data_IF_249543907919
#
_entry.id   IF_249543907919
#
_cell.length_a   1.000
_cell.length_b   1.000
_cell.length_c   1.000
_cell.angle_alpha   90.00
_cell.angle_beta   90.00
_cell.angle_gamma   90.00
#
_symmetry.space_group_name_H-M   'P 1'
#
loop_
_entity.id
_entity.type
_entity.pdbx_description
1 polymer ?
#
# COMPACT_ATOMS: atom_id res chain seq x y z
N UNK A 1 -12.85 21.13 8.34
CA UNK A 1 -13.02 22.42 9.57
C UNK A 1 -11.67 23.23 8.83
N UNK A 2 -11.33 24.20 8.53
CA UNK A 2 -10.55 24.48 7.84
C UNK A 2 -9.26 24.65 8.23
N UNK A 3 -8.54 23.96 7.90
CA UNK A 3 -6.91 23.60 8.54
C UNK A 3 -6.37 24.52 7.56
N UNK A 4 -5.11 25.49 7.91
CA UNK A 4 -4.74 26.27 7.39
C UNK A 4 -3.63 25.74 6.73
N UNK A 5 -3.09 25.82 5.60
CA UNK A 5 -2.09 25.17 4.91
C UNK A 5 -0.59 25.81 5.06
N UNK A 6 -0.46 26.45 5.96
CA UNK A 6 0.40 26.82 6.84
C UNK A 6 0.94 26.37 8.02
N UNK A 7 -0.14 25.69 8.46
CA UNK A 7 -0.29 24.66 9.60
C UNK A 7 1.12 23.85 9.59
N UNK A 8 1.81 23.43 10.25
CA UNK A 8 3.32 22.40 10.24
C UNK A 8 2.56 20.74 10.22
N UNK A 9 1.29 20.72 10.77
CA UNK A 9 0.65 19.68 11.15
C UNK A 9 -0.41 19.38 9.37
N UNK A 10 -0.81 20.44 8.46
CA UNK A 10 -1.48 20.48 7.57
C UNK A 10 -1.87 18.91 7.28
N UNK A 11 -0.61 17.89 6.48
CA UNK A 11 -0.59 16.88 6.22
C UNK A 11 -1.34 15.94 6.91
N UNK A 12 -0.72 15.80 8.20
CA UNK A 12 -1.54 14.48 9.09
C UNK A 12 -2.96 14.97 9.76
N UNK A 13 -3.42 16.17 10.04
CA UNK A 13 -4.90 16.44 10.03
C UNK A 13 -5.74 16.23 8.85
N UNK A 14 -5.57 16.73 7.16
CA UNK A 14 -6.11 16.82 6.50
C UNK A 14 -6.39 15.39 6.42
N UNK A 15 -5.40 14.25 6.45
CA UNK A 15 -5.40 12.58 6.25
C UNK A 15 -6.54 11.79 7.58
N UNK A 16 -6.51 12.42 8.42
CA UNK A 16 -7.94 12.24 9.68
C UNK A 16 -9.37 12.79 9.22
N UNK A 17 -9.01 13.83 8.47
CA UNK A 17 -10.73 14.40 8.10
C UNK A 17 -10.64 13.52 7.09
N UNK A 18 -10.20 13.02 6.05
CA UNK A 18 -10.02 11.97 5.02
C UNK A 18 -11.05 10.30 5.36
N UNK A 19 -10.11 10.08 6.19
CA UNK A 19 -10.39 8.54 7.49
C UNK A 19 -12.08 8.97 7.95
N UNK A 20 -12.18 10.00 8.33
CA UNK A 20 -13.33 9.99 9.43
C UNK A 20 -14.13 10.70 8.46
N UNK A 21 -14.24 11.51 6.72
CA UNK A 21 -15.19 11.04 6.12
C UNK A 21 -15.34 9.57 5.40
N UNK A 22 -14.52 8.82 5.08
CA UNK A 22 -14.25 7.51 5.17
C UNK A 22 -15.64 6.80 5.40
N UNK A 23 -15.53 7.30 6.96
CA UNK A 23 -16.43 6.03 7.42
C UNK A 23 -17.84 6.41 7.53
N UNK A 24 -18.36 7.90 7.21
CA UNK A 24 -19.30 8.03 6.62
C UNK A 24 -20.17 8.13 5.90
N UNK A 25 -18.94 7.93 4.44
CA UNK A 25 -19.34 7.45 3.85
C UNK A 25 -19.45 5.76 3.22
N UNK A 26 -19.07 5.22 4.48
CA UNK A 26 -18.84 3.70 4.14
C UNK A 26 -17.76 3.13 3.52
N UNK A 27 -16.74 3.45 3.30
CA UNK A 27 -15.51 3.33 2.89
C UNK A 27 -14.67 2.91 4.11
N UNK A 28 -14.23 3.10 5.04
CA UNK A 28 -13.58 3.08 6.36
C UNK A 28 -14.52 2.84 7.38
N UNK A 29 -14.31 1.46 8.19
CA UNK A 29 -14.37 0.87 9.29
C UNK A 29 -13.75 1.97 10.79
N UNK A 30 -14.58 1.58 11.47
CA UNK A 30 -13.86 2.44 13.26
C UNK A 30 -12.75 1.72 13.31
N UNK A 31 -12.18 0.16 12.97
CA UNK A 31 -10.81 -0.35 12.99
C UNK A 31 -9.83 0.51 12.37
N UNK A 32 -10.60 0.96 11.33
CA UNK A 32 -9.16 1.90 10.20
C UNK A 32 -8.97 2.86 10.69
N UNK A 33 -10.09 3.63 11.71
CA UNK A 33 -8.79 5.09 12.58
C UNK A 33 -8.11 4.37 13.31
N UNK A 34 -7.94 3.08 14.14
CA UNK A 34 -6.86 2.90 14.97
C UNK A 34 -6.33 2.36 14.20
N UNK A 35 -6.14 2.04 13.23
CA UNK A 35 -5.12 1.27 12.22
C UNK A 35 -4.35 2.83 11.46
N UNK A 36 -5.41 3.68 11.15
CA UNK A 36 -4.28 4.86 10.68
C UNK A 36 -3.38 5.62 12.40
N UNK A 37 -4.12 5.86 13.43
CA UNK A 37 -3.02 6.60 14.77
C UNK A 37 -2.48 5.11 14.98
N UNK A 38 -2.03 4.18 14.47
CA UNK A 38 -0.94 3.21 14.83
C UNK A 38 0.44 3.63 13.38
N UNK A 39 -0.28 4.14 12.34
CA UNK A 39 0.76 4.53 11.46
C UNK A 39 1.22 5.65 11.53
N UNK A 40 -0.02 6.86 12.42
CA UNK A 40 0.93 8.20 12.71
C UNK A 40 1.84 8.28 13.62
N UNK A 41 1.62 7.25 14.43
CA UNK A 41 2.57 7.01 16.04
C UNK A 41 4.47 6.54 15.40
N UNK A 42 4.38 5.14 14.29
CA UNK A 42 5.28 5.30 13.28
C UNK A 42 5.67 6.68 12.29
N UNK A 43 4.70 7.16 11.56
CA UNK A 43 5.47 8.43 10.80
C UNK A 43 6.00 9.26 12.02
N UNK A 44 5.51 9.88 12.94
CA UNK A 44 6.58 10.79 14.20
C UNK A 44 7.92 10.03 14.57
N UNK A 45 8.05 8.67 14.49
CA UNK A 45 9.21 7.76 14.65
C UNK A 45 10.12 7.87 13.66
N UNK A 46 9.55 8.35 12.54
CA UNK A 46 10.21 8.55 11.10
C UNK A 46 11.09 9.73 10.90
N UNK A 47 9.98 10.90 11.46
CA UNK A 47 10.14 12.40 11.38
C UNK A 47 9.21 12.56 10.25
N UNK A 48 8.10 12.16 9.77
CA UNK A 48 7.18 12.45 8.98
C UNK A 48 7.79 12.68 7.65
N UNK A 49 8.91 11.56 6.68
CA UNK A 49 9.16 12.11 5.93
C UNK A 49 9.59 10.82 4.81
N UNK A 50 9.64 10.83 3.47
CA UNK A 50 10.20 9.28 2.93
C UNK A 50 11.89 9.60 3.42
N UNK A 51 12.37 8.34 3.75
CA UNK A 51 13.72 7.83 4.09
C UNK A 51 14.41 7.04 3.05
N UNK A 52 15.79 7.07 2.98
CA UNK A 52 16.60 6.44 2.39
C UNK A 52 15.83 4.90 1.63
N UNK A 53 16.08 4.24 3.16
CA UNK A 53 15.33 3.21 2.70
C UNK A 53 14.28 3.34 2.64
N UNK A 54 13.09 3.90 2.39
CA UNK A 54 11.75 3.77 2.00
C UNK A 54 11.73 3.82 0.43
N UNK A 55 12.87 4.96 0.09
CA UNK A 55 12.93 5.44 -1.27
C UNK A 55 13.45 3.90 -2.45
N UNK A 56 14.61 3.72 -1.86
CA UNK A 56 15.28 2.31 -2.57
C UNK A 56 14.13 1.44 -2.50
N UNK A 57 13.11 1.73 -1.53
CA UNK A 57 11.68 -0.21 -2.15
C UNK A 57 10.88 0.65 -2.79
N UNK A 58 10.45 1.90 -2.80
CA UNK A 58 9.73 2.44 -3.75
C UNK A 58 10.30 2.29 -4.97
N UNK A 59 11.80 2.20 -5.45
CA UNK A 59 12.34 1.96 -6.63
C UNK A 59 12.11 0.61 -7.19
N UNK A 60 12.30 -0.23 -5.91
CA UNK A 60 12.43 -1.50 -6.39
C UNK A 60 10.64 -2.35 -6.74
N UNK A 61 9.73 -1.53 -5.76
CA UNK A 61 8.45 -1.63 -6.19
C UNK A 61 8.12 -1.09 -7.28
N UNK A 62 8.28 -0.07 -7.50
CA UNK A 62 8.28 0.65 -9.21
C UNK A 62 8.27 -0.53 -10.66
N UNK A 63 9.90 -0.63 -9.93
CA UNK A 63 10.68 -1.88 -11.46
C UNK A 63 9.89 -3.47 -11.01
N UNK A 64 9.16 -3.66 -10.02
CA UNK A 64 8.47 -4.91 -9.73
C UNK A 64 6.85 -4.80 -11.17
N UNK A 65 6.56 -4.25 -10.11
CA UNK A 65 4.59 -3.81 -10.96
C UNK A 65 5.22 -3.61 -12.94
N UNK A 66 6.27 -2.67 -13.01
CA UNK A 66 6.24 -2.58 -14.55
C UNK A 66 6.79 -4.14 -15.01
N UNK A 67 7.32 -5.03 -14.46
CA UNK A 67 7.78 -6.33 -14.94
C UNK A 67 6.62 -7.37 -14.66
N UNK A 68 5.82 -7.13 -13.75
CA UNK A 68 4.87 -7.96 -13.33
C UNK A 68 4.37 -8.26 -14.61
N UNK A 69 3.92 -9.56 -15.03
CA UNK A 69 2.92 -10.00 -16.34
C UNK A 69 1.06 -10.07 -15.89
N UNK A 70 1.08 -9.91 -14.56
CA UNK A 70 -0.31 -9.28 -14.22
C UNK A 70 -0.17 -8.78 -12.58
N UNK A 71 -0.12 -7.60 -12.40
CA UNK A 71 0.35 -7.12 -11.65
C UNK A 71 -0.90 -6.25 -10.91
N UNK A 72 -1.26 -6.62 -9.46
CA UNK A 72 -2.43 -6.39 -8.98
C UNK A 72 -2.43 -5.03 -7.96
N UNK A 73 -2.85 -4.42 -7.57
CA UNK A 73 -3.28 -3.39 -6.74
C UNK A 73 -4.75 -3.37 -5.65
N UNK A 74 -4.04 -3.92 -4.40
CA UNK A 74 -5.15 -4.32 -3.66
C UNK A 74 -5.88 -2.97 -2.95
N UNK A 75 -7.08 -3.02 -2.97
CA UNK A 75 -7.58 -1.73 -2.11
C UNK A 75 -8.46 -2.01 -1.24
N UNK A 76 -8.04 -1.48 0.41
CA UNK A 76 -9.01 -1.64 1.38
C UNK A 76 -9.83 -0.29 1.77
N UNK A 77 -10.54 0.13 2.54
CA UNK A 77 -11.28 1.54 2.65
C UNK A 77 -10.06 2.35 2.70
N UNK A 78 -9.53 2.12 4.22
CA UNK A 78 -7.93 3.12 4.58
C UNK A 78 -7.31 4.14 3.14
N UNK A 79 -6.94 2.97 2.19
CA UNK A 79 -6.36 3.31 1.09
C UNK A 79 -7.31 4.18 -0.11
N UNK A 80 -8.62 3.73 -0.19
CA UNK A 80 -9.80 4.03 -0.69
C UNK A 80 -9.82 5.72 -0.65
N UNK A 81 -9.73 5.88 0.61
CA UNK A 81 -10.08 7.15 2.12
C UNK A 81 -8.75 8.31 1.35
N UNK A 82 -7.57 7.28 1.49
CA UNK A 82 -7.05 8.45 1.84
C UNK A 82 -5.97 8.92 -0.25
N UNK A 83 -5.92 7.67 -0.85
CA UNK A 83 -5.27 8.08 -1.96
C UNK A 83 -5.98 7.39 -3.29
N UNK A 84 -7.12 7.53 -3.34
CA UNK A 84 -7.94 7.10 -4.97
C UNK A 84 -7.62 7.20 -6.26
N UNK A 85 -7.22 8.25 -6.13
CA UNK A 85 -6.77 9.22 -7.66
C UNK A 85 -4.88 8.47 -7.53
N UNK A 86 -4.38 8.70 -6.59
CA UNK A 86 -2.93 8.16 -6.63
C UNK A 86 -2.71 6.34 -6.77
N UNK A 87 -3.81 5.80 -6.52
CA UNK A 87 -4.20 4.43 -7.06
C UNK A 87 -4.36 4.17 -7.81
N UNK A 88 -5.20 4.63 -8.88
CA UNK A 88 -5.86 5.03 -10.12
C UNK A 88 -4.44 5.03 -10.94
N UNK A 89 -3.50 6.25 -10.90
CA UNK A 89 -2.99 6.55 -11.43
C UNK A 89 -1.73 5.90 -11.66
N UNK A 90 -1.29 5.29 -10.18
CA UNK A 90 -0.27 3.75 -9.87
C UNK A 90 -0.78 2.61 -10.92
N UNK A 91 -1.93 2.60 -10.98
CA UNK A 91 -2.68 1.41 -11.72
C UNK A 91 -2.63 1.23 -13.33
N UNK A 92 -2.44 2.86 -14.20
CA UNK A 92 -2.30 3.23 -14.98
C UNK A 92 -1.19 3.24 -15.45
N UNK A 93 -0.31 3.79 -14.23
CA UNK A 93 1.09 4.17 -14.71
C UNK A 93 2.14 1.99 -15.05
N UNK A 94 1.92 1.47 -14.40
CA UNK A 94 2.11 -0.19 -14.29
C UNK A 94 1.31 -0.58 -15.21
N UNK A 95 0.04 -0.95 -15.88
CA UNK A 95 -0.56 -1.65 -16.42
C UNK A 95 -1.52 -2.48 -15.14
N UNK A 96 -1.37 -2.22 -14.00
CA UNK A 96 -2.01 -2.88 -12.82
C UNK A 96 -3.19 -3.09 -12.83
N UNK A 97 -4.35 -4.29 -12.82
CA UNK A 97 -5.55 -3.89 -12.02
C UNK A 97 -5.76 -3.89 -10.88
N UNK A 98 -7.09 -3.45 -10.33
CA UNK A 98 -7.29 -2.98 -8.92
C UNK A 98 -8.07 -4.14 -8.55
N UNK A 99 -8.06 -4.04 -7.45
CA UNK A 99 -9.35 -5.25 -6.52
C UNK A 99 -9.49 -4.93 -5.25
N UNK A 100 -10.55 -4.74 -4.79
CA UNK A 100 -11.33 -4.20 -3.62
C UNK A 100 -11.07 -5.42 -2.15
N UNK A 101 -9.94 -5.66 -1.26
CA UNK A 101 -10.05 -6.35 -0.27
C UNK A 101 -10.36 -5.38 0.69
N UNK A 102 -11.29 -6.22 1.70
CA UNK A 102 -11.77 -5.86 3.24
C UNK A 102 -11.55 -6.99 4.20
N UNK A 103 -10.80 -6.38 5.34
CA UNK A 103 -10.80 -7.48 6.38
C UNK A 103 -12.22 -7.85 6.94
N UNK A 104 -12.86 -7.09 7.11
CA UNK A 104 -14.47 -6.80 7.45
C UNK A 104 -15.09 -6.94 6.78
N UNK A 105 -15.06 -7.90 5.91
CA UNK A 105 -15.84 -8.08 4.70
C UNK A 105 -18.17 -7.86 5.10
N UNK A 106 -18.50 -6.81 4.46
CA UNK A 106 -20.10 -6.78 4.18
C UNK A 106 -19.90 -6.23 2.93
N UNK A 107 -21.51 -6.78 2.22
CA UNK A 107 -21.42 -6.28 1.13
C UNK A 107 -21.34 -5.06 0.92
N UNK A 108 -22.29 -4.56 2.01
CA UNK A 108 -22.15 -2.83 1.66
C UNK A 108 -21.60 -2.19 1.29
N UNK A 109 -20.39 -2.29 2.33
CA UNK A 109 -18.60 -1.63 2.36
C UNK A 109 -17.93 -1.76 1.08
N UNK A 110 -17.80 -3.19 0.84
CA UNK A 110 -17.89 -3.73 -0.58
C UNK A 110 -17.76 -2.89 -1.65
N UNK A 111 -19.32 -2.88 -1.81
CA UNK A 111 -20.05 -2.05 -3.07
C UNK A 111 -19.70 -0.30 -3.26
N UNK A 112 -19.49 0.15 -1.31
CA UNK A 112 -18.96 1.32 -1.33
C UNK A 112 -18.16 1.97 -1.85
N UNK A 113 -17.00 1.19 -1.64
CA UNK A 113 -15.51 0.89 -2.30
C UNK A 113 -15.77 1.03 -3.21
N UNK A 114 -16.55 0.27 -4.17
CA UNK A 114 -16.74 -0.05 -5.77
C UNK A 114 -16.86 1.01 -5.87
N UNK A 115 -17.90 1.83 -5.46
CA UNK A 115 -18.95 2.96 -5.91
C UNK A 115 -17.71 4.03 -5.89
N UNK A 116 -16.85 4.50 -4.91
CA UNK A 116 -16.27 5.13 -5.13
C UNK A 116 -14.74 5.30 -5.82
N UNK A 117 -14.27 3.67 -6.03
CA UNK A 117 -13.33 3.74 -6.78
C UNK A 117 -13.68 4.33 -8.21
N UNK A 118 -14.74 3.79 -8.95
CA UNK A 118 -15.52 4.03 -9.93
C UNK A 118 -15.85 5.18 -10.36
N UNK A 119 -16.04 6.26 -8.83
CA UNK A 119 -16.67 8.09 -9.27
C UNK A 119 -15.06 8.43 -9.71
N UNK A 120 -14.06 7.86 -9.16
CA UNK A 120 -12.68 8.17 -9.50
C UNK A 120 -11.79 8.00 -10.52
N UNK A 121 -12.78 7.18 -11.47
CA UNK A 121 -12.29 6.54 -13.06
C UNK A 121 -11.46 5.07 -12.97
N UNK A 122 -11.61 4.70 -12.35
CA UNK A 122 -10.75 3.34 -12.60
C UNK A 122 -11.23 3.01 -13.79
N UNK A 123 -10.62 2.30 -14.25
CA UNK A 123 -10.77 1.54 -15.82
C UNK A 123 -10.78 0.08 -15.80
N UNK A 124 -9.40 -0.36 -14.87
CA UNK A 124 -9.57 -2.19 -14.80
C UNK A 124 -9.85 -2.25 -13.24
N UNK A 125 -11.19 -2.56 -13.21
CA UNK A 125 -11.21 -3.17 -11.75
C UNK A 125 -11.92 -4.50 -11.57
N UNK A 126 -11.16 -5.71 -11.04
CA UNK A 126 -11.54 -7.04 -10.39
C UNK A 126 -13.20 -6.65 -9.19
N UNK A 127 -13.96 -7.61 -9.52
CA UNK A 127 -15.45 -7.57 -8.67
C UNK A 127 -15.78 -8.79 -9.04
N UNK A 128 -15.27 -10.22 -9.39
CA UNK A 128 -15.87 -11.40 -9.33
C UNK A 128 -16.30 -12.28 -8.15
N UNK A 129 -15.23 -11.96 -7.29
CA UNK A 129 -14.89 -12.72 -5.90
C UNK A 129 -15.12 -14.35 -5.94
N UNK A 130 -14.87 -14.94 -7.08
CA UNK A 130 -15.42 -16.14 -7.12
C UNK A 130 -14.10 -17.40 -6.98
N UNK A 131 -12.75 -16.26 -6.36
CA UNK A 131 -12.04 -17.39 -6.13
C UNK A 131 -11.65 -17.03 -4.50
N UNK A 132 -11.08 -18.08 -3.57
CA UNK A 132 -10.23 -18.14 -2.38
C UNK A 132 -9.03 -18.55 -1.87
N UNK A 133 -8.26 -17.67 -1.28
CA UNK A 133 -7.27 -17.96 -0.52
C UNK A 133 -6.98 -18.64 0.06
N UNK A 134 -6.03 -20.06 0.08
CA UNK A 134 -6.58 -21.09 0.95
C UNK A 134 -5.87 -20.26 2.56
N UNK A 135 -6.15 -21.93 3.28
CA UNK A 135 -5.76 -21.56 4.67
C UNK A 135 -6.17 -20.00 5.46
N UNK A 136 -7.51 -19.44 5.23
CA UNK A 136 -7.52 -18.11 5.36
C UNK A 136 -8.77 -17.98 5.41
N UNK A 137 -9.41 -17.76 6.85
CA UNK A 137 -10.72 -17.37 7.29
C UNK A 137 -11.84 -17.01 6.07
N UNK A 138 -13.01 -17.47 5.94
CA UNK A 138 -14.12 -17.03 4.83
C UNK A 138 -14.25 -15.73 4.13
N UNK A 139 -14.31 -14.50 5.04
CA UNK A 139 -14.61 -13.72 4.81
C UNK A 139 -13.06 -12.88 4.14
N UNK A 140 -11.99 -12.98 4.53
CA UNK A 140 -10.76 -12.23 4.06
C UNK A 140 -10.06 -13.65 3.15
N UNK A 141 -10.69 -14.30 2.95
CA UNK A 141 -10.27 -15.41 1.24
C UNK A 141 -10.85 -14.84 0.46
N UNK A 142 -11.74 -14.37 0.09
CA UNK A 142 -12.44 -14.45 -1.13
C UNK A 142 -11.64 -13.19 -1.83
N UNK A 143 -11.38 -13.52 -3.18
CA UNK A 143 -10.60 -12.89 -4.14
C UNK A 143 -11.60 -12.97 -5.41
N UNK A 144 -11.05 -12.28 -6.41
CA UNK A 144 -11.10 -12.28 -7.80
C UNK A 144 -10.27 -13.65 -8.50
N UNK A 145 -11.04 -14.33 -9.66
CA UNK A 145 -10.25 -15.56 -10.03
C UNK A 145 -9.05 -14.66 -11.10
N UNK A 146 -9.31 -13.79 -11.66
CA UNK A 146 -9.00 -13.06 -12.85
C UNK A 146 -7.90 -11.62 -11.85
N UNK A 147 -8.06 -11.66 -10.70
CA UNK A 147 -7.11 -10.42 -10.48
C UNK A 147 -6.20 -11.16 -9.40
N UNK A 148 -6.53 -10.62 -7.97
CA UNK A 148 -5.15 -11.67 -6.81
C UNK A 148 -5.18 -12.70 -7.19
N UNK A 149 -5.73 -13.99 -7.31
CA UNK A 149 -5.79 -14.99 -7.17
C UNK A 149 -5.15 -15.16 -8.60
N UNK A 150 -5.07 -15.08 -9.99
CA UNK A 150 -4.01 -15.05 -10.79
C UNK A 150 -2.88 -13.97 -10.86
N UNK A 151 -3.02 -13.63 -10.04
CA UNK A 151 -1.50 -12.00 -10.18
C UNK A 151 -0.38 -13.01 -9.71
N UNK A 152 0.81 -12.12 -10.07
CA UNK A 152 2.54 -12.94 -9.94
C UNK A 152 2.60 -11.78 -9.16
N UNK A 153 2.37 -10.50 -9.06
CA UNK A 153 2.83 -9.94 -8.02
C UNK A 153 1.81 -8.69 -7.69
N UNK A 154 1.54 -8.40 -6.36
CA UNK A 154 0.73 -7.71 -5.94
C UNK A 154 0.99 -7.05 -4.75
N UNK A 155 0.61 -5.44 -4.99
CA UNK A 155 0.35 -4.71 -4.09
C UNK A 155 -0.47 -4.46 -2.58
N UNK A 156 -0.20 -5.15 -1.59
CA UNK A 156 -1.46 -4.49 -0.41
C UNK A 156 -0.80 -3.67 0.64
N UNK A 157 -1.29 -2.39 0.04
CA UNK A 157 -1.25 -1.27 1.28
C UNK A 157 -1.61 -1.36 2.43
N UNK A 158 -1.43 -1.40 3.58
CA UNK A 158 -1.81 -0.98 5.34
C UNK A 158 -2.62 -2.68 5.43
N UNK A 159 -2.09 -3.80 5.06
CA UNK A 159 -2.67 -5.64 4.59
C UNK A 159 -2.13 -5.95 6.01
N UNK A 160 -2.91 -7.41 6.45
CA UNK A 160 -3.08 -7.50 7.78
C UNK A 160 -1.95 -8.89 7.04
N UNK A 161 -1.34 -8.90 8.62
CA UNK A 161 -0.08 -9.97 8.75
C UNK A 161 -0.42 -11.65 8.10
N UNK A 162 -1.74 -12.21 8.19
CA UNK A 162 -2.13 -13.81 8.22
C UNK A 162 -2.08 -13.43 6.61
N UNK A 163 -3.27 -12.20 5.96
CA UNK A 163 -3.10 -12.57 4.46
C UNK A 163 -2.38 -12.40 3.73
N UNK A 164 -1.50 -11.66 4.22
CA UNK A 164 -0.34 -10.98 3.31
C UNK A 164 0.57 -12.52 3.32
N UNK A 165 1.08 -13.35 4.67
CA UNK A 165 1.74 -15.06 4.69
C UNK A 165 0.79 -15.68 3.69
N UNK A 166 -0.59 -15.66 3.63
CA UNK A 166 -1.27 -16.69 2.70
C UNK A 166 -1.17 -16.19 1.23
N UNK A 167 -1.07 -15.04 0.74
CA UNK A 167 -0.53 -14.74 -0.85
C UNK A 167 0.40 -14.98 -0.98
N UNK A 168 1.89 -15.12 0.13
CA UNK A 168 3.22 -15.33 -0.13
C UNK A 168 3.28 -17.01 -0.36
N UNK A 169 2.48 -17.85 0.02
CA UNK A 169 2.38 -19.00 0.61
C UNK A 169 1.64 -19.19 -1.53
N UNK A 170 0.63 -18.76 -1.66
CA UNK A 170 0.25 -19.08 -3.20
C UNK A 170 1.38 -18.71 -4.22
N UNK A 171 2.53 -18.05 -3.62
CA UNK A 171 3.99 -18.45 -4.82
C UNK A 171 3.75 -17.02 -5.18
N UNK A 172 3.17 -15.88 -4.90
CA UNK A 172 2.93 -14.06 -5.18
C UNK A 172 3.89 -13.25 -4.66
N UNK A 173 4.62 -12.65 -5.38
CA UNK A 173 5.16 -11.12 -5.12
C UNK A 173 4.82 -10.62 -4.15
N UNK A 174 5.02 -10.16 -3.55
CA UNK A 174 4.07 -9.07 -1.88
C UNK A 174 5.02 -7.45 -1.92
N UNK A 175 4.33 -6.73 -2.03
CA UNK A 175 4.90 -5.63 -2.42
C UNK A 175 3.85 -4.91 -1.12
N UNK A 176 4.49 -4.40 0.25
CA UNK A 176 3.45 -3.60 0.83
C UNK A 176 4.16 -2.06 1.33
N UNK A 177 3.20 -1.48 2.11
CA UNK A 177 3.32 -0.28 2.42
C UNK A 177 2.61 -0.12 3.72
N UNK A 178 3.75 -0.13 4.61
CA UNK A 178 3.31 -0.14 5.81
C UNK A 178 4.33 0.65 6.75
N UNK A 179 4.15 1.46 7.18
CA UNK A 179 5.28 2.57 8.32
C UNK A 179 5.62 1.77 9.34
N UNK A 180 5.23 0.67 9.73
CA UNK A 180 5.69 -0.19 11.03
C UNK A 180 6.38 -1.51 10.20
N UNK A 181 8.15 -1.42 10.41
CA UNK A 181 8.83 -1.53 9.73
C UNK A 181 9.13 -3.61 10.62
N UNK A 182 8.49 -3.34 11.68
CA UNK A 182 8.51 -4.50 12.58
C UNK A 182 7.64 -5.54 12.33
N UNK A 183 6.12 -4.83 12.14
CA UNK A 183 5.18 -5.69 11.66
C UNK A 183 5.05 -6.99 10.99
N UNK A 184 4.30 -7.84 11.43
CA UNK A 184 4.22 -9.30 10.93
C UNK A 184 3.85 -8.54 9.14
N UNK A 185 3.32 -8.02 8.59
CA UNK A 185 3.40 -7.64 7.20
C UNK A 185 4.43 -7.57 6.37
N UNK A 186 5.35 -6.21 7.29
CA UNK A 186 6.34 -6.01 6.51
C UNK A 186 7.64 -6.70 6.88
N UNK A 187 7.91 -7.92 7.65
CA UNK A 187 8.65 -9.02 7.95
C UNK A 187 7.86 -10.41 6.80
N UNK A 188 7.13 -10.13 6.24
CA UNK A 188 6.59 -11.42 5.39
C UNK A 188 6.97 -10.46 3.72
N UNK A 189 6.44 -9.95 3.51
CA UNK A 189 6.41 -9.00 2.42
C UNK A 189 7.94 -9.15 1.72
N UNK A 190 8.12 -9.56 0.14
CA UNK A 190 9.08 -9.29 -0.41
C UNK A 190 9.58 -7.94 -0.78
N UNK A 191 9.04 -6.91 -0.67
CA UNK A 191 9.21 -5.69 -0.78
C UNK A 191 8.72 -4.75 0.22
N UNK A 192 8.73 -4.22 1.25
CA UNK A 192 8.12 -3.36 2.22
C UNK A 192 8.78 -1.60 2.36
N UNK A 193 7.36 -1.41 2.05
CA UNK A 193 8.09 0.22 1.57
C UNK A 193 8.08 0.76 3.10
N UNK A 194 8.72 1.55 4.07
CA UNK A 194 8.37 1.66 5.38
C UNK A 194 8.24 3.21 5.21
N UNK A 195 6.87 3.53 4.34
CA UNK A 195 6.99 5.24 4.68
C UNK A 195 5.10 5.41 4.20
N UNK A 196 4.66 6.72 4.79
CA UNK A 196 3.27 6.73 4.73
C UNK A 196 2.81 6.80 2.98
N UNK A 197 1.38 5.78 2.94
CA UNK A 197 1.00 5.72 1.70
C UNK A 197 0.56 6.94 1.29
N UNK A 198 0.57 8.22 1.54
CA UNK A 198 0.40 9.19 0.67
C UNK A 198 1.67 9.80 0.12
N UNK A 199 3.00 9.56 0.73
CA UNK A 199 4.15 10.02 -0.01
C UNK A 199 4.27 8.97 -0.71
N UNK A 200 4.54 7.50 -0.26
CA UNK A 200 4.56 6.56 -1.22
C UNK A 200 4.42 6.36 -2.52
N UNK A 201 2.61 6.61 -2.29
CA UNK A 201 2.09 6.27 -4.33
C UNK A 201 2.17 7.41 -4.92
N UNK A 202 2.60 8.82 -4.71
CA UNK A 202 3.29 9.47 -5.55
C UNK A 202 4.80 9.29 -6.30
N UNK A 203 5.50 9.08 -5.00
CA UNK A 203 7.08 8.88 -5.70
C UNK A 203 6.88 7.42 -6.70
N UNK A 204 6.16 6.16 -5.63
CA UNK A 204 6.51 5.21 -6.45
C UNK A 204 6.13 5.40 -8.04
N UNK A 205 4.62 5.85 -8.66
CA UNK A 205 4.46 6.64 -9.77
C UNK A 205 5.18 7.46 -10.47
N UNK A 206 6.05 8.69 -9.60
CA UNK A 206 7.31 9.11 -10.58
C UNK A 206 8.05 8.28 -10.52
N UNK A 207 9.05 7.65 -9.88
CA UNK A 207 9.74 6.69 -10.09
C UNK A 207 9.51 5.35 -11.33
N UNK A 208 8.26 5.21 -11.49
CA UNK A 208 7.55 4.18 -12.32
C UNK A 208 7.60 4.81 -14.10
N UNK A 209 7.14 6.38 -13.69
CA UNK A 209 7.49 7.06 -15.03
C UNK A 209 8.74 7.01 -15.73
N UNK A 210 10.18 7.78 -14.69
CA UNK A 210 11.36 7.73 -14.87
C UNK A 210 11.72 6.03 -15.05
N UNK A 211 11.41 4.95 -14.62
CA UNK A 211 12.24 3.72 -15.41
C UNK A 211 11.03 2.93 -16.49
N UNK A 212 10.22 3.89 -17.39
CA UNK A 212 9.30 3.49 -17.90
C UNK A 212 10.20 3.03 -19.20
N UNK A 213 11.23 3.17 -19.87
CA UNK A 213 11.94 3.93 -21.06
C UNK A 213 13.04 3.00 -20.69
N UNK A 214 13.57 2.62 -18.97
CA UNK A 214 14.86 1.20 -19.28
C UNK A 214 14.05 -0.41 -19.94
N UNK A 215 15.05 -1.07 -20.07
CA UNK A 215 15.02 -2.32 -20.57
C UNK A 215 14.72 -2.97 -19.47
N UNK A 216 14.11 -4.47 -19.72
CA UNK A 216 13.48 -6.04 -19.22
C UNK A 216 15.16 -6.03 -17.98
N UNK A 217 16.40 -6.31 -18.74
CA UNK A 217 17.45 -6.17 -18.07
C UNK A 217 17.54 -5.17 -16.77
N UNK A 218 17.65 -4.13 -17.60
CA UNK A 218 17.99 -3.15 -16.26
C UNK A 218 17.05 -2.94 -14.69
N UNK A 219 15.80 -3.17 -15.40
CA UNK A 219 14.95 -3.43 -14.32
C UNK A 219 14.78 -4.46 -13.49
N UNK A 220 15.24 -5.97 -13.99
CA UNK A 220 15.56 -7.01 -13.59
C UNK A 220 17.11 -6.82 -12.57
N UNK A 221 18.23 -5.89 -12.74
CA UNK A 221 19.07 -5.74 -11.71
C UNK A 221 19.07 -4.87 -10.79
N UNK A 222 18.20 -3.99 -11.24
CA UNK A 222 17.38 -3.29 -9.33
C UNK A 222 16.63 -4.20 -8.61
N UNK A 223 15.90 -5.17 -8.91
CA UNK A 223 15.24 -6.19 -7.94
C UNK A 223 16.31 -7.03 -7.63
N UNK A 224 17.35 -7.73 -8.87
CA UNK A 224 18.80 -8.62 -7.91
C UNK A 224 19.28 -7.51 -6.89
N UNK A 225 19.71 -6.29 -7.22
CA UNK A 225 19.94 -5.78 -5.85
C UNK A 225 19.55 -5.40 -4.76
N UNK A 226 18.49 -5.84 -4.82
CA UNK A 226 17.26 -5.40 -3.70
C UNK A 226 17.14 -6.40 -2.72
N UNK A 227 17.44 -6.12 -0.91
CA UNK A 227 16.99 -7.05 -0.25
C UNK A 227 16.34 -6.72 1.09
N UNK A 228 15.00 -6.84 1.51
CA UNK A 228 14.13 -6.48 2.19
C UNK A 228 14.89 -6.42 3.50
N UNK A 229 15.50 -7.71 3.93
CA UNK A 229 15.71 -7.47 5.36
C UNK A 229 16.57 -6.32 5.79
N UNK A 230 17.56 -5.94 5.08
CA UNK A 230 18.62 -4.89 4.68
C UNK A 230 17.86 -3.78 4.65
N UNK A 231 16.83 -3.27 3.63
CA UNK A 231 15.86 -1.95 3.79
C UNK A 231 15.15 -2.18 5.56
N UNK A 232 14.25 -2.72 5.72
CA UNK A 232 13.88 -2.84 6.92
C UNK A 232 14.62 -2.88 8.29
N UNK A 233 15.81 -3.24 7.96
CA UNK A 233 17.44 -2.97 9.20
C UNK A 233 17.01 -1.87 8.92
N UNK A 234 17.83 -1.06 7.78
CA UNK A 234 18.02 0.72 7.14
C UNK A 234 16.85 1.36 8.11
N UNK A 235 15.75 0.88 7.72
CA UNK A 235 14.44 1.62 8.37
C UNK A 235 14.29 1.71 9.52
N UNK A 236 14.87 0.90 10.71
CA UNK A 236 15.33 1.23 11.76
C UNK A 236 16.01 1.80 12.36
N UNK A 237 17.27 1.62 11.76
CA UNK A 237 18.61 2.67 11.80
C UNK A 237 18.19 4.18 11.89
N UNK A 238 17.31 4.61 11.26
CA UNK A 238 16.99 5.77 10.59
C UNK A 238 16.24 6.41 11.56
N UNK A 239 15.19 5.52 11.96
CA UNK A 239 14.03 5.94 12.85
C UNK A 239 15.37 6.44 14.61
N UNK A 240 15.96 5.42 14.91
CA UNK A 240 16.77 5.75 16.19
C UNK A 240 17.88 6.59 15.83
N UNK A 241 18.22 6.63 14.57
CA UNK A 241 19.17 7.93 14.05
C UNK A 241 18.16 9.33 14.77
N UNK A 242 17.19 9.38 13.62
CA UNK A 242 16.10 10.68 13.78
C UNK A 242 15.82 10.73 15.53
N UNK A 243 15.75 9.96 16.48
CA UNK A 243 15.31 9.72 17.60
C UNK A 243 16.69 10.43 18.40
N UNK A 244 17.28 9.72 18.27
CA UNK A 244 19.12 10.50 18.72
C UNK A 244 19.33 12.01 18.39
N UNK A 245 18.88 12.67 17.44
CA UNK A 245 18.98 13.89 17.28
C UNK A 245 17.82 14.65 17.00
N UNK A 246 17.14 14.19 18.18
CA UNK A 246 15.99 14.85 18.79
C UNK A 246 16.25 14.91 20.52
N UNK A 247 16.81 14.61 20.65
CA UNK A 247 17.53 14.76 22.17
C UNK A 247 16.84 15.96 22.90
N UNK A 248 15.92 16.32 23.97
CA UNK A 248 15.23 17.54 24.26
C UNK A 248 16.44 17.68 25.00
#
# INVERSE_FOLDING_TARGET
>A
MDIPRTHPRYQSLVTREKIAEGIEIGITGKIGLIAHGRGEAFDYLIGEKTTISAYRAETAAAAALLLARHPIISVNGNTAALVPEGIIKLANTTDAGIEVNIFYRTKERHQSILNHLQKHGVSKLYTSTDAKIPDLSHNRAIVDSQGIYKADIVLVPLEDGDRCSALKRMGKTIITIDLNPMSRTAKTADITIVDNITRAIPNIITIAEELKNKTTTELQQLLKNYNNQKILNGAIKEIITHLNNQSL
#
